data_IF_234557387771
#
_entry.id   IF_234557387771
#
_cell.length_a   1.000
_cell.length_b   1.000
_cell.length_c   1.000
_cell.angle_alpha   90.00
_cell.angle_beta   90.00
_cell.angle_gamma   90.00
#
_symmetry.space_group_name_H-M   'P 1'
#
loop_
_entity.id
_entity.type
_entity.pdbx_description
1 polymer ?
#
# COMPACT_ATOMS: atom_id res chain seq x y z
N UNK A 1 -20.46 -14.38 -13.64
CA UNK A 1 -19.33 -14.34 -12.66
C UNK A 1 -18.05 -13.20 -12.39
N UNK A 2 -18.76 -12.51 -11.97
CA UNK A 2 -17.99 -10.69 -12.22
C UNK A 2 -18.07 -9.66 -10.76
N UNK A 3 -18.95 -10.39 -10.11
CA UNK A 3 -19.57 -9.30 -8.41
C UNK A 3 -18.15 -9.39 -7.81
N UNK A 4 -17.36 -10.31 -8.06
CA UNK A 4 -16.32 -9.73 -6.80
C UNK A 4 -15.15 -8.97 -7.16
N UNK A 5 -15.25 -8.32 -8.17
CA UNK A 5 -14.26 -7.49 -8.91
C UNK A 5 -14.75 -6.13 -8.64
N UNK A 6 -16.03 -5.55 -8.04
CA UNK A 6 -16.59 -4.80 -7.45
C UNK A 6 -16.22 -4.22 -6.17
N UNK A 7 -15.92 -4.90 -5.77
CA UNK A 7 -15.97 -4.97 -3.70
C UNK A 7 -14.62 -4.67 -3.66
N UNK A 8 -13.75 -5.01 -4.67
CA UNK A 8 -12.32 -4.68 -4.05
C UNK A 8 -12.29 -3.25 -4.69
N UNK A 9 -12.33 -2.76 -5.95
CA UNK A 9 -12.84 -1.50 -6.00
C UNK A 9 -13.46 -0.29 -5.67
N UNK A 10 -14.11 -0.91 -4.61
CA UNK A 10 -15.17 0.25 -3.66
C UNK A 10 -14.12 0.43 -2.56
N UNK A 11 -13.66 -0.62 -1.46
CA UNK A 11 -13.35 -0.61 -0.54
C UNK A 11 -11.53 -0.24 -0.65
N UNK A 12 -11.37 0.82 -1.20
CA UNK A 12 -9.82 1.66 -1.66
C UNK A 12 -10.06 2.62 -2.16
N UNK A 13 -11.34 3.04 -2.19
CA UNK A 13 -12.11 4.44 -2.97
C UNK A 13 -12.06 5.65 -1.66
N UNK A 14 -12.02 5.34 -0.02
CA UNK A 14 -12.12 5.85 1.05
C UNK A 14 -10.52 6.88 1.49
N UNK A 15 -9.53 6.71 0.82
CA UNK A 15 -8.58 6.90 1.15
C UNK A 15 -7.64 8.39 0.30
N UNK A 16 -8.47 8.00 -1.46
CA UNK A 16 -7.55 8.44 -2.41
C UNK A 16 -8.10 9.78 -2.42
N UNK A 17 -8.97 10.47 -1.66
CA UNK A 17 -8.95 12.06 -1.92
C UNK A 17 -8.31 13.08 -1.62
N UNK A 18 -7.63 12.50 -1.73
CA UNK A 18 -6.26 13.61 -1.34
C UNK A 18 -4.64 13.45 -2.60
N UNK A 19 -4.60 14.44 -2.89
CA UNK A 19 -3.61 14.67 -4.12
C UNK A 19 -2.47 13.46 -4.11
N UNK A 20 -2.37 12.33 -5.02
CA UNK A 20 -1.49 11.47 -4.82
C UNK A 20 -0.54 11.59 -5.04
N UNK A 21 0.60 11.16 -4.59
CA UNK A 21 2.12 11.10 -5.37
C UNK A 21 2.88 9.72 -5.26
N UNK A 22 3.17 9.66 -6.36
CA UNK A 22 4.10 8.10 -6.61
C UNK A 22 5.41 8.87 -6.20
N UNK A 23 5.83 7.75 -5.81
CA UNK A 23 7.37 7.14 -5.54
C UNK A 23 8.06 6.32 -6.22
N UNK A 24 8.90 6.85 -6.74
CA UNK A 24 9.64 5.38 -7.67
C UNK A 24 10.99 5.25 -6.49
N UNK A 25 11.44 6.09 -5.85
CA UNK A 25 12.80 5.91 -4.88
C UNK A 25 12.44 4.76 -3.33
N UNK A 26 13.02 3.98 -3.15
CA UNK A 26 12.41 3.12 -1.58
C UNK A 26 13.28 3.87 -0.53
N UNK A 27 14.29 4.42 -0.75
CA UNK A 27 14.67 5.28 0.74
C UNK A 27 14.12 6.80 0.62
N UNK A 28 13.41 7.05 -0.51
CA UNK A 28 12.76 7.96 -0.13
C UNK A 28 11.20 7.92 0.95
N UNK A 29 10.60 6.57 0.66
CA UNK A 29 9.54 5.60 1.11
C UNK A 29 9.62 5.44 2.62
N UNK A 30 11.12 4.82 2.56
CA UNK A 30 11.50 4.74 4.22
C UNK A 30 11.68 6.33 4.95
N UNK A 31 12.07 7.31 4.49
CA UNK A 31 12.21 8.48 5.23
C UNK A 31 10.97 8.89 5.36
N UNK A 32 9.73 8.94 4.35
CA UNK A 32 8.25 9.63 4.50
C UNK A 32 7.56 8.71 5.38
N UNK A 33 7.69 7.37 6.03
CA UNK A 33 7.13 6.75 6.48
C UNK A 33 7.47 6.71 7.95
N UNK A 34 8.67 6.88 8.20
CA UNK A 34 8.97 7.49 9.50
C UNK A 34 8.68 9.30 10.48
N UNK A 35 8.57 9.85 9.11
CA UNK A 35 7.97 11.07 9.15
C UNK A 35 6.84 11.05 10.51
N UNK A 36 6.87 12.33 11.21
CA UNK A 36 5.91 12.53 12.35
C UNK A 36 4.61 12.46 12.29
N UNK A 37 4.31 12.93 10.36
CA UNK A 37 3.32 13.41 9.73
C UNK A 37 2.37 11.91 9.30
N UNK A 38 2.94 11.14 9.24
CA UNK A 38 2.68 9.74 8.63
C UNK A 38 1.59 9.04 9.77
N UNK A 39 0.53 9.04 9.41
CA UNK A 39 -0.42 8.78 10.54
C UNK A 39 -1.02 7.48 10.00
N UNK A 40 -1.18 6.65 8.60
CA UNK A 40 -1.22 5.13 8.47
C UNK A 40 -0.62 4.30 6.87
N UNK A 41 -0.05 3.42 6.92
CA UNK A 41 0.05 2.76 5.94
C UNK A 41 -0.61 1.85 5.29
N UNK A 42 -1.20 1.53 4.22
CA UNK A 42 -1.69 0.47 3.75
C UNK A 42 -0.98 -0.17 2.75
N UNK A 43 -0.86 -1.45 2.75
CA UNK A 43 -0.59 -2.15 2.50
C UNK A 43 -1.54 -3.30 1.34
N UNK A 44 -1.45 -2.94 -0.18
CA UNK A 44 -2.66 -3.50 -0.53
C UNK A 44 -1.47 -4.48 -2.21
N UNK A 45 -1.23 -5.86 -2.17
CA UNK A 45 -1.37 -6.62 -3.03
C UNK A 45 -2.29 -6.37 -3.87
N UNK A 46 -2.04 -6.25 -4.90
CA UNK A 46 -2.19 -6.76 -6.57
C UNK A 46 -1.94 -7.59 -6.90
N UNK A 47 -3.03 -9.03 -7.50
CA UNK A 47 -2.87 -9.97 -8.14
C UNK A 47 -2.39 -9.81 -9.75
N UNK A 48 -2.30 -10.43 -10.63
CA UNK A 48 -1.55 -10.37 -11.73
C UNK A 48 -3.17 -10.47 -12.51
N UNK A 49 -3.46 -9.45 -13.51
CA UNK A 49 -4.57 -9.98 -14.18
C UNK A 49 -4.87 -10.66 -15.19
N UNK A 50 -3.55 -11.05 -15.72
CA UNK A 50 -3.13 -12.21 -16.87
C UNK A 50 -2.73 -13.73 -15.92
N UNK A 51 -2.55 -14.53 -16.83
CA UNK A 51 -1.53 -15.12 -16.48
C UNK A 51 -0.12 -15.88 -15.86
N UNK A 52 0.66 -15.08 -17.26
CA UNK A 52 1.66 -14.82 -16.95
C UNK A 52 2.31 -13.63 -16.29
N UNK A 53 1.42 -13.10 -15.64
CA UNK A 53 1.58 -11.40 -14.84
C UNK A 53 2.07 -11.51 -13.42
N UNK A 54 3.07 -10.71 -13.37
CA UNK A 54 3.93 -10.16 -11.86
C UNK A 54 2.90 -9.66 -11.19
N UNK A 55 2.86 -10.34 -10.14
CA UNK A 55 1.86 -9.37 -8.36
C UNK A 55 3.09 -8.80 -8.11
N UNK A 56 2.26 -7.50 -7.77
CA UNK A 56 2.22 -6.11 -7.79
C UNK A 56 1.79 -5.75 -6.15
N UNK A 57 2.65 -4.92 -5.57
CA UNK A 57 2.93 -4.73 -4.08
C UNK A 57 2.62 -2.99 -4.15
N UNK A 58 1.30 -2.71 -3.86
CA UNK A 58 1.52 -1.40 -3.31
C UNK A 58 1.05 -0.90 -1.97
N UNK A 59 2.58 0.13 -1.87
CA UNK A 59 2.32 0.72 -0.02
C UNK A 59 1.77 2.38 -0.20
N UNK A 60 0.77 2.14 0.57
CA UNK A 60 0.25 3.36 0.22
C UNK A 60 0.49 4.14 1.59
N UNK A 61 1.08 5.04 1.98
CA UNK A 61 1.32 5.86 2.85
C UNK A 61 0.62 7.41 3.35
N UNK A 62 -0.36 7.31 4.31
CA UNK A 62 -1.07 8.84 4.14
C UNK A 62 -0.33 9.56 5.16
N UNK A 63 -0.09 10.59 4.60
CA UNK A 63 0.51 11.73 5.33
C UNK A 63 -0.33 12.67 5.38
N UNK A 64 -0.69 13.77 6.11
CA UNK A 64 -1.37 14.75 6.51
C UNK A 64 -1.50 15.57 5.28
N UNK A 65 -0.69 15.56 3.74
CA UNK A 65 -1.23 16.38 2.76
C UNK A 65 -1.20 15.68 2.27
N UNK A 66 -0.42 14.69 2.09
CA UNK A 66 -0.75 13.61 0.46
C UNK A 66 -1.00 12.50 0.57
N UNK A 67 -1.21 11.47 -0.06
CA UNK A 67 -1.09 10.10 -0.59
C UNK A 67 0.37 9.86 -0.70
N UNK A 68 0.99 9.41 -0.19
CA UNK A 68 2.33 8.48 -1.14
C UNK A 68 1.98 7.45 -1.02
N UNK A 69 2.15 7.17 -3.06
CA UNK A 69 2.53 5.41 -3.37
C UNK A 69 3.62 4.83 -3.79
N UNK A 70 4.22 3.84 -3.31
CA UNK A 70 5.61 3.24 -4.02
C UNK A 70 4.91 2.10 -4.35
N UNK A 71 5.06 1.47 -5.54
CA UNK A 71 4.51 0.61 -6.25
C UNK A 71 5.85 -0.54 -6.16
N UNK A 72 5.59 -2.11 -6.49
CA UNK A 72 7.10 -3.21 -6.23
C UNK A 72 6.24 -4.26 -6.92
N UNK A 73 7.05 -4.46 -7.62
CA UNK A 73 6.68 -6.22 -8.64
C UNK A 73 7.56 -7.13 -7.73
N UNK A 74 8.21 -7.14 -6.89
CA UNK A 74 9.25 -8.07 -6.53
C UNK A 74 8.72 -8.34 -4.77
N UNK A 75 7.80 -9.47 -4.48
CA UNK A 75 7.94 -9.78 -3.38
C UNK A 75 8.40 -9.68 -2.47
N UNK A 76 9.77 -10.54 -2.38
CA UNK A 76 10.61 -10.47 -1.50
C UNK A 76 11.21 -9.06 -0.76
N UNK A 77 11.25 -7.93 -1.99
CA UNK A 77 11.52 -6.99 -1.19
C UNK A 77 10.69 -6.24 -0.53
N UNK A 78 9.32 -6.02 -1.04
CA UNK A 78 8.10 -5.90 -0.28
C UNK A 78 7.78 -6.60 0.80
N UNK A 79 8.11 -7.89 1.25
CA UNK A 79 8.10 -8.14 2.51
C UNK A 79 9.50 -7.69 3.58
N UNK A 80 10.64 -7.39 2.97
CA UNK A 80 11.50 -6.92 3.90
C UNK A 80 11.47 -4.90 3.92
N UNK A 81 10.59 -4.83 3.40
CA UNK A 81 9.86 -3.12 3.30
C UNK A 81 9.41 -3.05 4.63
N UNK A 82 7.71 -3.98 4.55
CA UNK A 82 7.10 -4.01 5.12
C UNK A 82 7.95 -4.24 6.95
N UNK A 83 8.86 -5.21 6.87
CA UNK A 83 9.95 -5.16 8.41
C UNK A 83 10.51 -3.89 8.60
N UNK A 84 10.90 -2.92 7.33
CA UNK A 84 11.29 -2.21 7.31
C UNK A 84 10.19 -0.70 8.32
N UNK A 85 9.02 -1.26 8.01
CA UNK A 85 8.04 0.30 8.87
C UNK A 85 8.31 -0.03 9.96
N UNK A 86 8.34 1.21 10.51
CA UNK A 86 8.54 1.13 12.19
C UNK A 86 6.39 0.67 12.78
N UNK A 87 6.86 0.17 14.12
CA UNK A 87 5.78 -0.41 14.59
C UNK A 87 4.52 0.47 14.91
N UNK A 88 5.25 2.00 15.51
CA UNK A 88 4.15 2.96 15.79
C UNK A 88 3.27 3.16 15.06
N UNK A 89 3.55 2.80 13.35
CA UNK A 89 2.49 3.51 12.45
C UNK A 89 1.18 2.14 12.06
N UNK A 90 0.30 2.84 12.39
CA UNK A 90 -0.89 1.67 11.85
C UNK A 90 -1.28 1.28 10.26
N UNK A 91 -0.56 0.11 10.34
CA UNK A 91 -0.26 -0.51 9.35
C UNK A 91 -1.83 -1.67 8.67
N UNK A 92 -2.24 -1.00 7.90
CA UNK A 92 -3.32 -1.85 7.89
C UNK A 92 -3.48 -2.58 6.01
N UNK A 93 -2.86 -4.18 5.86
CA UNK A 93 -3.34 -4.94 4.84
C UNK A 93 -4.53 -4.72 4.51
N UNK A 94 -4.76 -4.56 3.18
CA UNK A 94 -6.16 -4.67 2.37
C UNK A 94 -5.98 -6.03 1.54
N UNK A 95 -6.52 -7.14 2.25
CA UNK A 95 -6.95 -8.33 1.74
C UNK A 95 -6.26 -9.51 2.81
N UNK A 96 -6.10 -9.37 4.05
CA UNK A 96 -6.21 -10.25 5.19
C UNK A 96 -7.50 -9.65 6.24
N UNK A 97 -8.40 -10.44 6.34
CA UNK A 97 -9.70 -10.29 7.49
C UNK A 97 -9.34 -9.78 8.80
N UNK A 98 -8.73 -8.77 9.52
CA UNK A 98 -8.07 -8.95 10.82
C UNK A 98 -8.60 -9.80 11.52
N UNK A 99 -7.59 -10.50 12.47
CA UNK A 99 -8.15 -11.55 13.10
C UNK A 99 -8.37 -10.81 14.27
N UNK A 100 -9.63 -10.82 14.60
CA UNK A 100 -10.54 -10.10 15.75
C UNK A 100 -10.22 -11.15 16.68
#
# INVERSE_FOLDING_TARGET
MQRRRALYFTALKTIDDGNPKELKDIKQFIQISQRRDASQARIKKIPPKTANGKTRTKFKVRCSRYLYTLSLDDPEKAEKLKQSLPPGLSIEEVGKPKKK
#
